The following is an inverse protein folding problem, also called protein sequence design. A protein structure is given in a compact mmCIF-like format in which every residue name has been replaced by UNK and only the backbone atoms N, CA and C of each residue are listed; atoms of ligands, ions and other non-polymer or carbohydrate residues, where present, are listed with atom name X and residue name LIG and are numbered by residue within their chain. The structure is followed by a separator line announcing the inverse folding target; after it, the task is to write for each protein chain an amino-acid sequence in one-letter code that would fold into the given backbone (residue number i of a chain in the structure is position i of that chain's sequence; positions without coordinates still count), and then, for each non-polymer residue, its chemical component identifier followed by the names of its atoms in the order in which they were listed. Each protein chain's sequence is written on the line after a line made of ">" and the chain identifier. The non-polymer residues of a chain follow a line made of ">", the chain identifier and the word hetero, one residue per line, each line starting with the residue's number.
data_IF_184275960140
#
_entry.id   IF_184275960140
#
_cell.length_a   1.000
_cell.length_b   1.000
_cell.length_c   1.000
_cell.angle_alpha   90.00
_cell.angle_beta   90.00
_cell.angle_gamma   90.00
#
_symmetry.space_group_name_H-M   'P 1'
#
loop_
_entity.id
_entity.type
_entity.pdbx_description
1 polymer ?
#
# COMPACT_ATOMS: atom_id res chain seq x y z
N UNK A 1 -13.88 -5.81 -18.11
CA UNK A 1 -13.00 -6.72 -18.65
C UNK A 1 -12.77 -7.67 -17.56
N UNK A 2 -13.09 -9.16 -17.67
CA UNK A 2 -13.05 -9.78 -16.22
C UNK A 2 -11.69 -10.41 -16.61
N UNK A 3 -10.70 -10.16 -15.85
CA UNK A 3 -9.66 -10.41 -15.72
C UNK A 3 -9.12 -11.90 -15.21
N UNK A 4 -9.19 -13.04 -16.32
CA UNK A 4 -9.18 -14.24 -15.47
C UNK A 4 -7.37 -14.31 -14.89
N UNK A 5 -7.18 -15.03 -13.66
CA UNK A 5 -5.96 -14.46 -13.05
C UNK A 5 -5.57 -16.39 -13.54
N UNK A 6 -4.78 -16.23 -14.48
CA UNK A 6 -3.90 -17.27 -15.12
C UNK A 6 -2.84 -17.57 -13.49
N UNK A 7 -2.94 -18.61 -12.51
CA UNK A 7 -2.08 -18.89 -12.26
C UNK A 7 -0.92 -19.38 -12.71
N UNK A 8 0.15 -18.37 -13.34
CA UNK A 8 1.26 -18.79 -14.02
C UNK A 8 2.29 -18.88 -12.64
N UNK A 9 2.77 -19.93 -13.16
CA UNK A 9 3.74 -21.04 -12.21
C UNK A 9 4.84 -20.41 -11.71
N UNK A 10 4.79 -18.99 -11.38
CA UNK A 10 6.05 -18.25 -10.57
C UNK A 10 6.55 -19.41 -9.94
N UNK A 11 8.41 -19.45 -10.01
CA UNK A 11 8.72 -20.31 -9.02
C UNK A 11 9.32 -19.59 -8.03
N UNK A 12 9.65 -19.94 -6.80
CA UNK A 12 10.72 -19.50 -5.61
C UNK A 12 12.00 -18.74 -6.44
N UNK A 13 12.25 -19.71 -7.75
CA UNK A 13 13.83 -18.76 -8.55
C UNK A 13 13.30 -17.49 -8.54
N UNK A 14 12.04 -17.28 -9.12
CA UNK A 14 11.70 -16.33 -10.30
C UNK A 14 11.91 -15.42 -9.34
N UNK A 15 11.57 -15.10 -7.79
CA UNK A 15 10.92 -14.46 -6.75
C UNK A 15 12.87 -14.24 -6.21
N UNK A 16 13.35 -14.36 -6.29
CA UNK A 16 14.89 -14.07 -5.68
C UNK A 16 15.09 -12.62 -5.81
N UNK A 17 15.21 -11.93 -7.12
CA UNK A 17 15.72 -10.68 -7.33
C UNK A 17 14.77 -9.85 -6.72
N UNK A 18 13.53 -10.32 -6.43
CA UNK A 18 12.63 -9.46 -5.49
C UNK A 18 12.44 -9.38 -4.03
N UNK A 19 13.15 -10.54 -3.70
CA UNK A 19 13.25 -10.86 -2.22
C UNK A 19 14.52 -9.67 -1.81
N UNK A 20 15.75 -9.63 -2.57
CA UNK A 20 16.62 -9.59 -2.25
C UNK A 20 16.95 -8.12 -2.56
N UNK A 21 16.32 -7.36 -3.42
CA UNK A 21 15.27 -5.72 -3.24
C UNK A 21 14.84 -5.34 -1.92
N UNK A 22 14.02 -6.19 -1.93
CA UNK A 22 12.93 -5.77 -0.84
C UNK A 22 13.52 -5.94 0.97
N UNK A 23 14.47 -6.98 0.88
CA UNK A 23 15.38 -6.82 1.90
C UNK A 23 16.00 -5.46 2.17
N UNK A 24 17.01 -5.09 0.44
CA UNK A 24 17.80 -4.19 0.76
C UNK A 24 17.13 -2.40 1.05
N UNK A 25 15.81 -2.76 0.60
CA UNK A 25 15.23 -1.36 0.92
C UNK A 25 14.88 -1.39 2.14
N UNK A 26 14.45 -2.57 3.06
CA UNK A 26 13.95 -2.52 4.27
C UNK A 26 15.44 -1.97 5.21
N UNK A 27 16.50 -2.20 4.74
CA UNK A 27 17.49 -2.50 5.44
C UNK A 27 18.23 -0.92 5.80
N UNK A 28 17.62 0.15 4.53
CA UNK A 28 17.82 1.62 4.21
C UNK A 28 16.97 2.48 5.22
N UNK A 29 15.83 1.64 5.19
CA UNK A 29 14.62 2.61 5.84
C UNK A 29 14.58 3.75 6.84
N UNK A 30 15.50 3.58 7.85
CA UNK A 30 16.06 4.70 8.89
C UNK A 30 17.27 5.75 8.61
N UNK A 31 17.95 5.28 7.63
CA UNK A 31 18.45 6.07 6.97
C UNK A 31 18.25 7.03 5.37
N UNK A 32 17.39 6.83 5.31
CA UNK A 32 16.93 7.27 3.97
C UNK A 32 15.57 7.84 4.27
N UNK A 33 14.58 7.22 5.36
CA UNK A 33 13.63 8.02 5.36
C UNK A 33 12.51 7.64 6.85
N UNK A 34 12.04 8.48 7.74
CA UNK A 34 11.12 7.89 9.03
C UNK A 34 9.92 7.26 8.55
N UNK A 35 10.52 6.08 7.89
CA UNK A 35 9.25 4.97 7.52
C UNK A 35 8.73 4.40 9.26
N UNK A 36 7.84 3.65 9.55
CA UNK A 36 7.58 2.87 10.74
C UNK A 36 7.90 1.47 10.17
N UNK A 37 8.05 0.76 11.35
CA UNK A 37 7.85 -1.02 11.02
C UNK A 37 7.10 -1.27 9.78
N UNK A 38 7.26 -2.10 8.97
CA UNK A 38 6.12 -2.41 8.05
C UNK A 38 5.31 -3.64 8.19
N UNK A 39 4.00 -3.54 8.51
CA UNK A 39 3.02 -4.10 9.09
C UNK A 39 2.82 -5.30 8.06
N UNK A 40 3.05 -5.86 6.87
CA UNK A 40 2.60 -6.85 5.64
C UNK A 40 3.22 -6.45 4.91
N UNK A 41 3.61 -7.48 3.93
CA UNK A 41 4.25 -7.37 2.82
C UNK A 41 4.03 -8.95 1.85
N UNK A 42 4.29 -8.47 0.59
CA UNK A 42 4.35 -9.71 -0.58
C UNK A 42 4.91 -9.95 -1.10
N UNK A 43 5.68 -10.72 -2.16
CA UNK A 43 7.11 -10.10 -3.07
C UNK A 43 6.73 -9.20 -3.59
N UNK A 44 5.87 -8.27 -3.85
CA UNK A 44 5.93 -7.62 -5.06
C UNK A 44 5.61 -5.45 -3.99
N UNK A 45 5.05 -6.13 -2.77
CA UNK A 45 5.40 -4.98 -1.82
C UNK A 45 5.63 -4.50 -0.21
N UNK A 46 5.67 -3.35 -0.26
CA UNK A 46 5.52 -3.80 1.33
C UNK A 46 4.30 -2.38 2.22
N UNK A 47 3.52 -2.54 3.21
CA UNK A 47 3.09 -1.82 3.57
C UNK A 47 2.87 -1.41 5.11
N UNK A 48 2.57 0.05 5.32
CA UNK A 48 3.41 0.52 6.59
C UNK A 48 2.02 1.24 6.71
N UNK A 49 1.01 0.50 7.56
CA UNK A 49 -0.64 0.71 8.41
C UNK A 49 -0.42 2.31 8.93
N UNK A 50 -1.23 3.49 8.22
CA UNK A 50 -1.19 4.57 8.90
C UNK A 50 -3.05 4.23 10.04
N UNK A 51 -3.96 3.67 10.06
CA UNK A 51 -5.15 3.00 10.76
C UNK A 51 -5.14 2.10 10.36
N UNK A 52 -5.29 1.13 11.65
CA UNK A 52 -5.29 -0.23 11.27
C UNK A 52 -6.29 -0.73 10.67
N UNK A 53 -6.17 -1.77 9.64
CA UNK A 53 -6.97 -2.36 8.59
C UNK A 53 -8.07 -1.44 7.58
N UNK A 54 -7.65 -0.24 7.85
CA UNK A 54 -8.42 1.38 7.28
C UNK A 54 -7.39 2.05 6.12
N UNK A 55 -6.52 2.23 6.41
CA UNK A 55 -5.42 3.23 5.75
C UNK A 55 -4.29 2.44 5.81
N UNK A 56 -3.42 2.42 4.52
CA UNK A 56 -1.92 1.66 4.66
C UNK A 56 -1.38 2.64 3.31
N UNK A 57 0.05 2.78 3.66
CA UNK A 57 1.03 3.19 2.64
C UNK A 57 1.46 1.97 2.35
N UNK A 58 1.23 1.77 0.90
CA UNK A 58 1.96 0.57 -0.23
C UNK A 58 3.29 1.07 -0.78
N UNK A 59 4.25 0.42 -0.60
CA UNK A 59 5.83 0.44 -1.88
C UNK A 59 5.29 -0.54 -2.29
N UNK A 60 5.28 -0.34 -3.99
CA UNK A 60 4.94 -1.19 -4.92
C UNK A 60 6.39 -1.36 -5.84
N UNK A 61 6.27 -2.56 -6.21
CA UNK A 61 7.39 -2.46 -8.06
C UNK A 61 7.34 -4.30 -8.07
N UNK A 62 7.17 -4.11 -9.53
CA UNK A 62 6.74 -5.18 -10.27
C UNK A 62 6.83 -5.12 -11.45
N UNK A 63 7.67 -6.19 -11.75
CA UNK A 63 8.44 -5.95 -13.57
C UNK A 63 7.08 -6.68 -14.50
N UNK A 64 6.36 -7.97 -14.30
CA UNK A 64 5.04 -8.10 -14.74
C UNK A 64 4.10 -7.82 -14.13
N UNK A 65 2.84 -7.91 -14.84
CA UNK A 65 2.69 -8.19 -16.58
C UNK A 65 3.00 -6.73 -16.78
N UNK A 66 2.92 -5.82 -16.13
CA UNK A 66 3.42 -4.39 -16.47
C UNK A 66 4.30 -3.64 -15.63
N UNK A 67 5.27 -3.41 -15.85
CA UNK A 67 6.56 -2.57 -15.39
C UNK A 67 5.84 -1.55 -14.08
N UNK A 68 6.13 -1.54 -13.03
CA UNK A 68 5.46 -0.30 -12.16
C UNK A 68 6.52 -0.24 -10.90
N UNK A 69 6.62 0.90 -10.67
CA UNK A 69 6.97 1.38 -9.34
C UNK A 69 6.51 2.49 -8.57
N UNK A 70 5.85 2.26 -7.42
CA UNK A 70 4.86 3.22 -7.31
C UNK A 70 4.45 3.32 -5.69
N UNK A 71 4.39 4.87 -4.95
CA UNK A 71 3.69 4.45 -3.38
C UNK A 71 2.67 5.08 -4.02
N UNK A 72 2.07 4.09 -2.95
CA UNK A 72 0.03 4.24 -3.15
C UNK A 72 -0.32 4.39 -1.48
N UNK A 73 -1.31 5.27 -0.59
CA UNK A 73 -2.28 5.26 0.08
C UNK A 73 -2.98 4.55 -0.51
N UNK A 74 -3.52 3.45 0.55
CA UNK A 74 -4.69 2.23 0.01
C UNK A 74 -5.81 3.00 1.36
N UNK A 75 -6.87 3.12 1.17
CA UNK A 75 -8.28 3.27 1.92
C UNK A 75 -9.28 1.97 1.87
N UNK A 76 -9.80 1.53 2.93
CA UNK A 76 -10.28 0.37 2.34
C UNK A 76 -11.65 0.23 3.62
N UNK A 77 -12.74 0.39 3.58
CA UNK A 77 -14.12 -0.27 4.17
C UNK A 77 -14.39 1.46 4.53
N UNK A 78 -15.90 1.69 5.92
CA UNK A 78 -16.38 2.88 6.06
C UNK A 78 -15.06 3.92 6.33
N UNK A 79 -14.36 2.96 7.31
CA UNK A 79 -12.73 4.23 8.03
C UNK A 79 -12.09 4.30 6.86
N UNK A 80 -11.82 3.78 5.98
CA UNK A 80 -10.69 3.93 4.97
C UNK A 80 -11.52 5.62 4.08
N UNK A 81 -12.78 5.13 3.54
CA UNK A 81 -13.54 5.88 3.01
C UNK A 81 -13.52 7.07 3.47
N UNK A 82 -13.93 7.14 5.09
CA UNK A 82 -13.47 8.33 5.52
C UNK A 82 -11.98 9.30 5.97
N UNK A 83 -11.30 8.25 5.59
CA UNK A 83 -9.98 8.59 6.07
C UNK A 83 -9.73 9.29 4.48
N UNK A 84 -9.91 8.40 2.99
CA UNK A 84 -9.63 9.21 2.06
C UNK A 84 -10.02 10.60 1.73
N UNK A 85 -11.71 11.09 2.18
CA UNK A 85 -12.35 11.68 1.88
C UNK A 85 -11.59 13.32 2.63
N UNK A 86 -11.22 12.96 4.20
CA UNK A 86 -10.03 13.54 4.40
C UNK A 86 -8.86 14.28 4.33
N UNK A 87 -8.22 12.79 3.61
CA UNK A 87 -6.65 13.44 2.55
C UNK A 87 -7.48 13.78 1.21
N UNK A 88 -8.43 13.82 0.58
CA UNK A 88 -8.66 14.42 -0.62
C UNK A 88 -8.78 15.84 -0.26
N UNK A 89 -9.93 16.46 0.66
CA UNK A 89 -10.01 17.60 1.49
C UNK A 89 -8.48 18.43 1.53
N UNK A 90 -7.96 17.81 2.09
CA UNK A 90 -6.59 18.34 2.08
C UNK A 90 -5.08 17.91 0.82
N UNK A 91 -6.06 17.53 -0.13
CA UNK A 91 -5.01 17.57 -1.50
C UNK A 91 -4.36 18.91 -1.65
N UNK A 92 -4.70 20.07 -1.35
CA UNK A 92 -4.59 21.45 -2.08
C UNK A 92 -3.35 21.32 -1.50
N UNK A 93 -2.78 21.17 -0.06
CA UNK A 93 -1.63 21.40 1.20
C UNK A 93 -0.98 20.09 0.70
N UNK A 94 -1.13 19.06 0.46
CA UNK A 94 -0.34 17.47 0.74
C UNK A 94 0.20 17.16 -1.17
N UNK A 95 -0.60 17.71 -2.51
CA UNK A 95 -0.02 17.49 -3.44
C UNK A 95 1.45 18.40 -3.91
N UNK A 96 1.11 18.91 -3.58
CA UNK A 96 2.55 20.28 -3.59
C UNK A 96 3.68 19.69 -2.97
N UNK A 97 3.27 19.09 -1.56
CA UNK A 97 4.13 18.63 -0.31
C UNK A 97 5.17 17.69 -1.41
N UNK A 98 4.36 16.68 -1.75
CA UNK A 98 4.51 15.25 -2.16
C UNK A 98 5.36 15.29 -3.79
N UNK A 99 5.05 16.67 -4.48
CA UNK A 99 5.62 16.81 -5.74
C UNK A 99 6.93 17.51 -5.52
N UNK A 100 6.84 18.57 -4.49
CA UNK A 100 8.54 19.17 -3.97
C UNK A 100 9.46 17.81 -3.63
N UNK A 101 9.20 16.64 -2.90
CA UNK A 101 9.58 15.65 -2.42
C UNK A 101 10.36 14.23 -3.85
N UNK A 102 9.31 14.30 -4.66
CA UNK A 102 9.48 13.21 -5.46
C UNK A 102 9.52 13.58 -6.79
N UNK A 103 9.41 15.09 -7.32
CA UNK A 103 9.74 16.17 -8.40
C UNK A 103 7.98 16.26 -9.26
N UNK A 104 8.92 17.82 -9.93
CA UNK A 104 7.45 18.76 -10.27
C UNK A 104 6.48 17.47 -11.16
N UNK A 105 6.93 16.38 -11.85
CA UNK A 105 6.17 15.86 -12.94
C UNK A 105 5.56 14.64 -12.60
N UNK A 106 5.64 14.56 -11.20
CA UNK A 106 4.96 13.47 -10.82
C UNK A 106 4.13 13.24 -10.79
N UNK A 107 3.49 11.96 -11.52
CA UNK A 107 1.89 11.30 -12.01
C UNK A 107 1.26 11.06 -11.13
N UNK A 108 -0.11 11.84 -10.29
CA UNK A 108 -0.38 11.65 -9.42
C UNK A 108 -2.10 11.52 -9.47
N UNK A 109 -2.27 10.12 -9.05
CA UNK A 109 -4.20 9.76 -9.15
C UNK A 109 -4.30 9.67 -7.78
N UNK A 110 -6.02 10.27 -8.19
CA UNK A 110 -6.65 10.13 -6.49
C UNK A 110 -7.77 9.68 -6.95
N UNK A 111 -8.02 8.56 -6.26
CA UNK A 111 -9.65 7.78 -6.40
C UNK A 111 -9.78 6.96 -7.07
N UNK A 112 -9.08 6.56 -7.87
CA UNK A 112 -8.54 5.43 -8.88
C UNK A 112 -7.89 3.85 -7.99
N UNK A 113 -8.90 2.99 -7.86
CA UNK A 113 -8.45 1.67 -7.60
C UNK A 113 -8.79 0.53 -8.01
N UNK A 114 -8.27 -0.27 -8.75
CA UNK A 114 -8.47 -1.62 -9.24
C UNK A 114 -9.16 -2.65 -8.61
N UNK A 115 -9.25 -2.48 -7.26
CA UNK A 115 -9.76 -3.40 -6.03
C UNK A 115 -11.24 -2.90 -5.45
N UNK A 116 -11.79 -3.86 -5.94
CA UNK A 116 -13.32 -3.55 -5.16
C UNK A 116 -13.23 -3.06 -4.14
N UNK A 117 -14.12 -1.90 -3.21
CA UNK A 117 -14.16 -1.74 -1.73
C UNK A 117 -12.71 -1.38 -1.16
N UNK A 118 -12.23 -0.51 -2.53
CA UNK A 118 -10.60 0.21 -2.10
C UNK A 118 -10.72 1.45 -2.46
N UNK A 119 -10.30 2.50 -1.92
CA UNK A 119 -9.97 3.95 -2.88
C UNK A 119 -8.28 3.58 -2.94
N UNK A 120 -7.61 4.36 -3.62
CA UNK A 120 -6.58 4.51 -3.40
C UNK A 120 -5.68 5.94 -3.79
N UNK A 121 -4.83 6.51 -3.28
CA UNK A 121 -4.04 7.69 -4.38
C UNK A 121 -2.37 7.02 -4.11
N UNK A 122 -2.46 7.64 -5.62
CA UNK A 122 -1.43 6.75 -6.40
C UNK A 122 -0.12 7.95 -6.85
N UNK A 123 0.96 7.67 -6.27
CA UNK A 123 2.37 8.10 -7.07
C UNK A 123 2.79 7.03 -7.83
N UNK A 124 3.19 7.44 -9.50
CA UNK A 124 4.30 6.00 -10.00
C UNK A 124 5.11 7.08 -10.49
N UNK A 125 6.38 6.13 -10.22
CA UNK A 125 7.39 6.16 -11.12
C UNK A 125 7.30 5.29 -12.31
N UNK A 126 7.52 6.24 -13.59
CA UNK A 126 8.00 5.65 -14.99
C UNK A 126 9.38 5.26 -15.03
N UNK A 127 9.38 3.78 -15.08
CA UNK A 127 10.47 3.26 -14.92
C UNK A 127 11.09 2.23 -16.09
N UNK A 128 11.15 2.12 -17.53
CA UNK A 128 11.62 1.27 -17.96
C UNK A 128 12.07 -0.40 -18.42
N UNK A 129 11.92 -0.36 -19.06
CA UNK A 129 12.40 -2.27 -18.57
C UNK A 129 13.85 -2.30 -19.72
N UNK A 130 15.13 -2.88 -19.31
CA UNK A 130 15.36 -4.08 -18.34
C UNK A 130 15.68 -3.23 -16.78
N UNK A 131 15.09 -3.51 -15.77
CA UNK A 131 15.63 -3.11 -14.51
C UNK A 131 16.84 -4.00 -14.32
N UNK A 132 17.89 -3.09 -13.97
CA UNK A 132 19.72 -3.28 -13.61
C UNK A 132 19.50 -3.04 -12.20
N UNK A 133 21.34 -3.06 -11.59
CA UNK A 133 21.06 -2.73 -10.12
C UNK A 133 20.88 -1.43 -10.40
N UNK A 134 21.12 -0.75 -11.34
CA UNK A 134 21.41 1.05 -10.98
C UNK A 134 19.74 1.35 -11.25
N UNK A 135 19.14 1.00 -11.84
CA UNK A 135 17.57 0.88 -11.50
C UNK A 135 17.18 0.52 -10.19
N UNK A 136 17.08 -0.75 -9.69
CA UNK A 136 17.14 -0.93 -8.49
C UNK A 136 17.45 -0.19 -7.39
N UNK A 137 18.09 0.61 -7.35
CA UNK A 137 19.24 2.15 -6.55
C UNK A 137 18.22 2.56 -6.15
N UNK A 138 17.94 3.66 -7.78
CA UNK A 138 17.34 4.47 -8.22
C UNK A 138 15.56 3.73 -7.22
N UNK A 139 15.50 2.96 -7.58
CA UNK A 139 13.85 2.56 -7.04
C UNK A 139 13.82 2.80 -5.39
N UNK A 140 14.54 2.03 -5.07
CA UNK A 140 14.73 2.25 -3.84
C UNK A 140 15.24 4.02 -3.06
N UNK A 141 15.80 4.53 -3.88
CA UNK A 141 15.76 5.86 -3.03
C UNK A 141 14.13 6.66 -3.21
N UNK A 142 13.85 6.66 -4.48
CA UNK A 142 12.72 7.09 -4.59
C UNK A 142 11.68 6.44 -4.02
N UNK A 143 11.64 5.02 -3.75
CA UNK A 143 10.65 4.50 -2.77
C UNK A 143 10.77 5.09 -1.72
N UNK A 144 11.88 5.32 -0.92
CA UNK A 144 12.03 5.69 0.31
C UNK A 144 11.41 6.97 0.85
N UNK A 145 12.35 7.95 -0.02
CA UNK A 145 11.76 9.14 0.11
C UNK A 145 10.37 9.15 -0.36
N UNK A 146 9.83 9.01 -0.89
CA UNK A 146 8.51 8.75 -1.59
C UNK A 146 7.54 8.12 -0.25
N UNK A 147 7.64 7.36 0.00
CA UNK A 147 7.23 6.50 1.33
C UNK A 147 7.01 7.38 2.76
N UNK A 148 8.54 7.90 2.88
CA UNK A 148 8.43 9.23 4.09
C UNK A 148 7.95 9.84 3.99
N UNK A 149 8.13 10.80 2.86
CA UNK A 149 6.73 11.96 2.39
C UNK A 149 5.57 11.69 2.63
N UNK A 150 5.05 10.98 2.01
CA UNK A 150 3.53 10.27 2.18
C UNK A 150 3.29 10.00 3.94
N UNK A 151 3.96 8.81 4.23
CA UNK A 151 4.01 9.16 5.94
C UNK A 151 3.87 10.24 6.76
N UNK A 152 4.45 11.32 6.87
CA UNK A 152 5.05 12.28 7.28
C UNK A 152 3.46 12.86 6.79
N UNK A 153 2.77 12.79 5.06
CA UNK A 153 1.54 14.18 5.06
C UNK A 153 0.20 13.12 5.67
N UNK A 154 0.25 12.08 5.61
CA UNK A 154 -1.25 10.93 5.81
C UNK A 154 -0.88 10.76 7.60
N UNK A 155 -0.03 10.67 7.92
CA UNK A 155 -0.26 10.39 9.68
C UNK A 155 -0.67 11.39 10.20
N UNK A 156 0.05 12.29 9.92
CA UNK A 156 -0.49 13.52 10.41
C UNK A 156 -2.08 14.08 10.71
N UNK A 157 -2.87 13.68 8.95
CA UNK A 157 -4.10 13.53 8.87
C UNK A 157 -4.64 12.96 10.19
N UNK A 158 -4.17 11.80 10.02
CA UNK A 158 -4.53 10.26 11.22
C UNK A 158 -4.63 10.70 12.93
N UNK A 159 -3.92 11.25 12.93
CA UNK A 159 -3.74 12.27 14.28
C UNK A 159 -4.92 12.99 14.79
N UNK A 160 -5.65 13.57 13.47
CA UNK A 160 -6.86 14.49 13.63
C UNK A 160 -8.07 14.38 14.77
N UNK A 161 -8.74 14.95 15.17
CA UNK A 161 -9.83 14.72 15.97
C UNK A 161 -10.76 13.85 15.28
N UNK A 162 -11.16 13.29 14.07
CA UNK A 162 -11.88 13.19 12.97
C UNK A 162 -11.34 11.47 12.81
N UNK A 163 -10.44 11.14 12.97
CA UNK A 163 -9.87 9.81 12.64
C UNK A 163 -10.47 8.79 14.15
N UNK A 164 -10.40 9.62 15.44
CA UNK A 164 -10.58 9.02 16.64
C UNK A 164 -12.06 8.48 16.88
N UNK A 165 -13.00 9.11 15.57
CA UNK A 165 -13.92 8.89 16.52
C UNK A 165 -14.13 7.08 15.13
N UNK A 166 -13.52 6.88 14.57
CA UNK A 166 -13.42 5.82 13.37
C UNK A 166 -13.05 4.55 13.83
N UNK A 167 -12.63 4.74 14.89
CA UNK A 167 -12.25 3.31 15.53
C UNK A 167 -13.54 2.24 15.52
N UNK A 168 -12.92 1.54 14.09
CA UNK A 168 -14.16 0.17 14.21
C UNK A 168 -14.01 -0.93 15.86
N UNK A 169 -15.52 -0.92 16.13
CA UNK A 169 -16.02 -1.72 17.39
C UNK A 169 -15.40 -3.13 16.89
N UNK A 170 -14.51 -3.69 17.53
CA UNK A 170 -14.37 -5.37 17.76
C UNK A 170 -15.52 -5.84 17.24
N UNK A 171 -14.49 -6.46 15.83
CA UNK A 171 -16.63 -7.26 14.95
C UNK A 171 -15.95 -8.64 16.06
N UNK A 172 -16.65 -8.90 17.18
CA UNK A 172 -16.84 -10.38 17.59
C UNK A 172 -16.88 -11.39 15.79
N UNK A 173 -16.05 -12.27 16.25
CA UNK A 173 -16.30 -13.44 15.13
C UNK A 173 -17.23 -13.85 15.94
N UNK A 174 -18.15 -14.48 15.57
CA UNK A 174 -19.72 -14.91 15.64
C UNK A 174 -18.65 -15.94 15.40
N UNK A 175 -18.37 -17.34 16.48
CA UNK A 175 -17.85 -18.88 16.34
C UNK A 175 -19.07 -19.66 15.13
N UNK A 176 -19.07 -20.10 14.39
CA UNK A 176 -19.64 -20.79 13.27
C UNK A 176 -20.95 -22.01 14.50
N UNK A 177 -21.91 -21.31 14.42
CA UNK A 177 -22.97 -22.69 15.00
C UNK A 177 -22.46 -23.97 15.13
N UNK A 178 -22.30 -24.84 15.72
CA UNK A 178 -21.99 -26.31 15.54
C UNK A 178 -23.53 -26.62 14.98
N UNK A 179 -23.88 -27.14 14.24
CA UNK A 179 -24.75 -28.11 13.89
C UNK A 179 -24.83 -28.93 14.24
N UNK A 180 -25.81 -29.17 15.14
CA UNK A 180 -26.27 -30.62 16.07
C UNK A 180 -26.90 -31.46 15.02
N UNK A 181 -26.32 -32.47 14.33
CA UNK A 181 -26.66 -33.90 13.51
C UNK A 181 -27.38 -34.59 14.79
N UNK A 182 -28.53 -34.62 14.64
CA UNK A 182 -29.54 -35.01 15.48
C UNK A 182 -29.33 -36.76 14.71
N UNK A 183 -28.88 -37.72 15.52
CA UNK A 183 -29.10 -38.88 15.40
C UNK A 183 -31.00 -39.12 15.69
N UNK A 184 -31.45 -39.49 15.06
CA UNK A 184 -32.73 -39.99 14.69
C UNK A 184 -32.72 -41.63 14.83
N UNK A 185 -32.55 -42.89 15.42
CA UNK A 185 -32.75 -44.05 15.54
C UNK A 185 -34.11 -44.31 15.14
N UNK A 186 -35.02 -44.97 14.88
CA UNK A 186 -36.17 -45.55 14.59
C UNK A 186 -36.25 -46.66 13.02
#
# INVERSE_FOLDING_TARGET
>A
MKYKRTRTGITRQDLAPDRAFWRDLLARRTSLGSLPAHSAGGYRNRRFAIIRDAAWITLYRAALPFPQVGVFLRCAGLAGEAFFTLADRARPEIEPRLRAELGPDLAMEWGACHHPGMTDIAAILESPLPWNDSAARQHIVWMLRGGAAWWSCFASLAGGPAVESFSPAKRERRAPAKAELGEQSG
#
